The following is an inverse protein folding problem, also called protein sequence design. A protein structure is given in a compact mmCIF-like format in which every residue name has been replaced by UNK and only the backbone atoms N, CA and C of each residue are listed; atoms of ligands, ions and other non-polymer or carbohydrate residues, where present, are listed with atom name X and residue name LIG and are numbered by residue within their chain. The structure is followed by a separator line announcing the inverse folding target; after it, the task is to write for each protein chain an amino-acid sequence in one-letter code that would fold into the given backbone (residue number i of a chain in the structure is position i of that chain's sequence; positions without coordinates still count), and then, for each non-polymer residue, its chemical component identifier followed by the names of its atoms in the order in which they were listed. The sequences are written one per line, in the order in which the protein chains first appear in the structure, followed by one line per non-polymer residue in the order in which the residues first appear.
data_IF_156318042981
#
_entry.id   IF_156318042981
#
_cell.length_a   1.000
_cell.length_b   1.000
_cell.length_c   1.000
_cell.angle_alpha   90.00
_cell.angle_beta   90.00
_cell.angle_gamma   90.00
#
_symmetry.space_group_name_H-M   'P 1'
#
loop_
_entity.id
_entity.type
_entity.pdbx_description
1 polymer ?
#
# COMPACT_ATOMS: atom_id res chain seq x y z
N UNK A 1 -23.23 12.61 -0.99
CA UNK A 1 -22.49 14.00 -0.68
C UNK A 1 -21.41 13.99 0.45
N UNK A 2 -20.38 14.34 -0.21
CA UNK A 2 -18.94 14.72 0.15
C UNK A 2 -19.22 16.26 1.41
N UNK A 3 -18.27 16.19 2.00
CA UNK A 3 -18.33 17.34 3.04
C UNK A 3 -17.33 18.01 3.54
N UNK A 4 -16.91 19.22 3.03
CA UNK A 4 -15.60 19.84 2.74
C UNK A 4 -15.48 20.13 4.05
N UNK A 5 -13.67 19.70 4.40
CA UNK A 5 -13.40 20.65 5.96
C UNK A 5 -11.94 21.22 5.61
N UNK A 6 -11.73 22.17 5.98
CA UNK A 6 -10.23 22.62 6.42
C UNK A 6 -9.26 22.10 7.54
N UNK A 7 -8.55 21.28 7.02
CA UNK A 7 -7.65 20.68 8.01
C UNK A 7 -6.30 21.69 7.92
N UNK A 8 -5.99 21.74 9.49
CA UNK A 8 -5.12 22.72 9.90
C UNK A 8 -3.71 21.68 10.48
N UNK A 9 -2.61 21.80 10.27
CA UNK A 9 -1.57 20.66 10.81
C UNK A 9 -0.58 21.91 11.62
N UNK A 10 -0.26 21.65 12.71
CA UNK A 10 0.45 22.27 13.13
C UNK A 10 2.08 21.19 13.60
N UNK A 11 3.24 21.95 13.11
CA UNK A 11 4.17 20.81 12.95
C UNK A 11 4.96 21.11 14.55
N UNK A 12 5.22 22.76 14.87
CA UNK A 12 5.43 23.06 15.92
C UNK A 12 4.90 21.85 17.59
N UNK A 13 3.84 21.16 17.13
CA UNK A 13 3.76 20.12 18.43
C UNK A 13 2.88 18.67 18.18
N UNK A 14 2.69 18.32 16.41
CA UNK A 14 2.76 17.45 16.24
C UNK A 14 0.57 17.56 16.48
N UNK A 15 0.23 18.77 16.19
CA UNK A 15 -1.68 18.65 16.36
C UNK A 15 -2.41 19.16 15.21
N UNK A 16 -3.43 18.82 15.03
CA UNK A 16 -4.08 18.92 13.96
C UNK A 16 -5.66 20.11 14.65
N UNK A 17 -6.21 20.92 13.90
CA UNK A 17 -7.33 21.42 13.94
C UNK A 17 -8.26 21.07 13.11
N UNK A 18 -9.53 21.32 12.90
CA UNK A 18 -10.73 20.94 11.76
C UNK A 18 -11.70 22.15 11.38
N UNK A 19 -12.11 22.55 10.58
CA UNK A 19 -12.75 23.37 10.52
C UNK A 19 -13.92 22.89 9.22
N UNK A 20 -15.79 23.21 9.43
CA UNK A 20 -16.59 22.52 8.50
C UNK A 20 -16.56 23.80 7.83
N UNK A 21 -16.03 24.05 6.78
CA UNK A 21 -16.67 24.89 6.05
C UNK A 21 -17.72 25.58 5.31
N UNK A 22 -19.12 23.92 5.52
CA UNK A 22 -20.34 24.67 5.34
C UNK A 22 -20.73 25.40 6.29
N UNK A 23 -20.51 25.12 7.73
CA UNK A 23 -21.35 25.82 8.40
C UNK A 23 -20.25 26.85 9.03
N UNK A 24 -18.84 27.13 9.06
CA UNK A 24 -17.83 27.78 9.57
C UNK A 24 -17.65 27.84 10.86
N UNK A 25 -18.23 26.45 11.33
CA UNK A 25 -18.01 25.98 12.56
C UNK A 25 -16.67 25.12 12.86
N UNK A 26 -16.16 25.25 13.90
CA UNK A 26 -15.05 24.13 13.78
C UNK A 26 -15.11 23.25 14.42
N UNK A 27 -14.56 21.74 13.66
CA UNK A 27 -15.13 20.67 14.06
C UNK A 27 -14.92 19.28 15.06
N UNK A 28 -13.01 20.18 15.12
CA UNK A 28 -12.07 20.01 15.50
C UNK A 28 -11.22 21.19 16.43
N UNK A 29 -10.92 21.14 17.42
CA UNK A 29 -10.16 22.43 18.06
C UNK A 29 -8.72 22.10 17.96
N UNK A 30 -7.75 23.05 17.78
CA UNK A 30 -6.45 22.30 17.77
C UNK A 30 -5.72 21.13 19.22
N UNK A 31 -5.71 19.86 18.46
CA UNK A 31 -5.51 19.05 19.47
C UNK A 31 -4.23 17.86 19.16
N UNK A 32 -3.60 17.19 19.68
CA UNK A 32 -2.27 16.43 19.46
C UNK A 32 -3.05 15.11 18.69
N UNK A 33 -2.41 14.96 17.47
CA UNK A 33 -2.70 14.28 16.44
C UNK A 33 -2.84 12.67 17.10
N UNK A 34 -3.82 11.31 17.00
CA UNK A 34 -3.36 10.52 16.72
C UNK A 34 -1.85 9.84 17.33
N UNK A 35 -1.58 8.69 17.71
CA UNK A 35 -0.44 7.72 17.40
C UNK A 35 -0.50 7.19 16.30
N UNK A 36 1.08 7.69 15.55
CA UNK A 36 1.02 7.46 14.20
C UNK A 36 0.65 7.79 13.06
N UNK A 37 0.21 8.64 12.90
CA UNK A 37 0.23 10.15 12.18
C UNK A 37 1.11 11.04 12.19
N UNK A 38 1.89 11.95 11.33
CA UNK A 38 3.36 11.97 10.64
C UNK A 38 2.79 13.27 10.31
N UNK A 39 3.66 14.14 10.16
CA UNK A 39 3.97 15.42 9.06
C UNK A 39 3.79 15.05 7.78
N UNK A 40 4.46 14.09 7.29
CA UNK A 40 5.15 13.08 5.80
C UNK A 40 3.62 12.56 5.33
N UNK A 41 2.41 12.40 6.27
CA UNK A 41 1.11 11.98 6.10
C UNK A 41 0.09 12.95 5.12
N UNK A 42 0.78 14.39 5.33
CA UNK A 42 -0.06 15.55 5.02
C UNK A 42 0.16 15.93 3.33
N UNK A 43 -0.30 15.13 2.55
CA UNK A 43 -0.01 15.46 1.42
C UNK A 43 -0.96 15.42 -0.10
N UNK A 44 -0.91 15.68 -0.56
CA UNK A 44 -2.58 15.81 -1.85
C UNK A 44 -2.84 14.37 -2.08
N UNK A 45 -4.25 13.98 -2.40
CA UNK A 45 -4.85 12.25 -2.52
C UNK A 45 -4.34 11.77 -1.21
N UNK A 46 -3.59 12.06 0.32
CA UNK A 46 -2.91 11.63 1.53
C UNK A 46 -4.35 10.69 2.64
N UNK A 47 -4.83 10.20 2.74
CA UNK A 47 -6.07 9.72 3.62
C UNK A 47 -5.57 9.52 5.08
N UNK A 48 -6.15 10.53 6.23
CA UNK A 48 -5.46 10.80 6.75
C UNK A 48 -6.65 9.99 7.80
N UNK A 49 -6.28 8.90 8.99
CA UNK A 49 -6.87 8.41 9.74
C UNK A 49 -7.22 9.21 11.02
N UNK A 50 -8.15 10.47 11.16
CA UNK A 50 -8.27 11.13 12.40
C UNK A 50 -9.37 10.81 13.43
N UNK A 51 -9.00 10.35 14.31
CA UNK A 51 -10.11 9.87 15.39
C UNK A 51 -11.15 9.36 15.10
N UNK A 52 -11.11 8.67 14.66
CA UNK A 52 -11.82 7.46 13.97
C UNK A 52 -12.63 7.42 12.08
N UNK A 53 -12.35 9.00 12.06
CA UNK A 53 -12.93 9.45 10.52
C UNK A 53 -11.65 9.45 9.47
N UNK A 54 -11.69 9.18 7.99
CA UNK A 54 -11.03 8.92 7.33
C UNK A 54 -11.05 10.54 6.64
N UNK A 55 -10.01 11.39 6.23
CA UNK A 55 -10.20 12.49 5.25
C UNK A 55 -8.88 12.43 4.26
N UNK A 56 -9.70 12.78 3.13
CA UNK A 56 -8.55 12.73 1.62
C UNK A 56 -8.43 14.87 1.99
N UNK A 57 -7.05 14.91 1.57
CA UNK A 57 -6.75 15.84 1.41
C UNK A 57 -6.61 16.19 -0.23
N UNK A 58 -7.37 17.22 -0.78
CA UNK A 58 -7.69 17.09 -1.81
C UNK A 58 -7.20 18.58 -2.62
N UNK A 59 -6.51 19.57 -1.49
CA UNK A 59 -6.13 20.30 -2.18
C UNK A 59 -5.33 21.72 -0.88
N UNK A 60 -4.70 22.38 -0.90
CA UNK A 60 -4.14 23.29 -0.18
C UNK A 60 -4.80 24.48 0.19
N UNK A 61 -4.36 24.93 1.53
CA UNK A 61 -5.45 25.98 1.68
C UNK A 61 -5.00 27.10 1.48
N UNK A 62 -3.66 27.38 0.90
CA UNK A 62 -2.78 28.74 1.15
C UNK A 62 -1.62 27.83 0.46
N UNK A 63 -1.28 29.49 -0.56
CA UNK A 63 -0.10 29.62 -1.95
C UNK A 63 1.39 29.03 -1.11
N UNK A 64 1.61 29.30 0.30
CA UNK A 64 2.99 29.18 0.72
C UNK A 64 2.80 27.55 1.14
N UNK A 65 2.14 27.24 1.65
CA UNK A 65 1.85 25.76 2.08
C UNK A 65 2.03 24.58 1.00
N UNK A 66 1.38 25.27 -0.31
CA UNK A 66 1.27 24.44 -1.80
C UNK A 66 2.64 24.52 -2.00
N UNK A 67 3.51 25.95 -1.93
CA UNK A 67 5.06 25.61 -2.46
C UNK A 67 6.07 24.95 -1.43
N UNK A 68 5.56 24.92 -0.49
CA UNK A 68 6.14 23.79 0.69
C UNK A 68 6.64 22.81 0.86
N UNK A 69 4.95 22.41 -0.01
CA UNK A 69 4.27 20.99 0.37
C UNK A 69 4.46 20.00 -0.83
N UNK A 70 3.70 20.93 -1.81
CA UNK A 70 3.69 20.53 -3.47
C UNK A 70 4.83 20.05 -3.91
N UNK A 71 6.41 19.96 -3.52
CA UNK A 71 7.15 19.50 -3.72
C UNK A 71 7.75 18.54 -2.98
N UNK A 72 7.27 18.55 -1.67
CA UNK A 72 7.85 17.28 -0.09
C UNK A 72 7.22 16.06 -0.58
N UNK A 73 5.45 16.14 -0.90
CA UNK A 73 5.22 15.06 -1.05
C UNK A 73 4.19 15.30 -2.57
N UNK A 74 5.01 15.01 -3.82
CA UNK A 74 4.94 14.78 -5.00
C UNK A 74 3.79 13.44 -5.40
N UNK A 75 2.89 13.36 -6.42
CA UNK A 75 2.88 12.27 -6.84
C UNK A 75 3.91 11.66 -8.05
N UNK A 76 3.98 10.36 -8.11
CA UNK A 76 4.37 10.05 -8.99
C UNK A 76 4.09 8.65 -9.38
N UNK A 77 4.36 7.82 -11.10
CA UNK A 77 3.78 6.40 -11.04
C UNK A 77 4.96 5.59 -11.57
N UNK A 78 4.80 4.21 -11.73
CA UNK A 78 5.97 3.27 -12.51
C UNK A 78 4.75 2.41 -11.95
N UNK A 79 5.14 1.92 -13.82
CA UNK A 79 4.50 0.01 -13.89
C UNK A 79 5.55 -0.51 -14.41
N UNK A 80 5.43 -2.08 -14.09
CA UNK A 80 6.18 -3.02 -14.50
C UNK A 80 5.39 -4.75 -14.33
N UNK A 81 6.14 -5.15 -15.66
CA UNK A 81 5.75 -6.55 -16.10
C UNK A 81 6.74 -7.67 -15.01
N UNK A 82 7.97 -7.17 -14.54
CA UNK A 82 8.82 -8.23 -13.63
C UNK A 82 8.30 -8.40 -12.68
N UNK A 83 7.33 -9.53 -12.85
CA UNK A 83 6.68 -9.68 -11.54
C UNK A 83 7.43 -10.39 -10.15
N UNK A 84 8.51 -10.89 -10.62
CA UNK A 84 9.76 -11.73 -9.81
C UNK A 84 10.75 -10.78 -9.21
N UNK A 85 11.17 -9.42 -9.89
CA UNK A 85 11.46 -8.72 -8.83
C UNK A 85 10.84 -7.55 -7.91
N UNK A 86 9.46 -8.01 -7.90
CA UNK A 86 8.48 -7.40 -6.88
C UNK A 86 8.93 -6.70 -5.68
N UNK A 87 9.51 -7.30 -4.81
CA UNK A 87 10.09 -7.57 -3.44
C UNK A 87 11.51 -6.22 -3.36
N UNK A 88 11.93 -6.64 -4.42
CA UNK A 88 13.31 -5.50 -4.67
C UNK A 88 13.19 -4.58 -5.35
N UNK A 89 11.84 -4.16 -6.09
CA UNK A 89 11.72 -2.94 -6.02
C UNK A 89 10.79 -2.25 -5.17
N UNK A 90 10.20 -2.70 -4.50
CA UNK A 90 9.11 -2.34 -3.13
C UNK A 90 10.69 -1.32 -2.29
N UNK A 91 11.53 -2.77 -2.08
CA UNK A 91 12.49 -2.37 -1.12
C UNK A 91 13.68 -1.01 -1.49
N UNK A 92 13.82 -1.27 -2.84
CA UNK A 92 14.42 0.01 -3.59
C UNK A 92 13.21 1.22 -3.68
N UNK A 93 12.03 1.26 -3.67
CA UNK A 93 11.11 2.49 -3.51
C UNK A 93 11.76 2.95 -2.26
N UNK A 94 11.30 2.47 -1.18
CA UNK A 94 11.49 2.53 0.13
C UNK A 94 13.08 3.10 1.06
N UNK A 95 14.11 2.35 0.11
CA UNK A 95 15.29 3.07 0.10
C UNK A 95 15.46 4.58 -0.26
N UNK A 96 14.58 4.75 -1.21
CA UNK A 96 15.03 6.02 -1.73
C UNK A 96 13.60 7.38 -1.15
N UNK A 97 13.27 6.77 -0.28
CA UNK A 97 12.13 7.72 0.50
C UNK A 97 11.23 7.63 -0.12
N UNK A 98 10.28 7.11 -0.72
CA UNK A 98 9.13 7.01 -1.45
C UNK A 98 8.42 5.91 -0.72
N UNK A 99 7.06 6.83 -0.22
CA UNK A 99 5.84 5.48 0.42
C UNK A 99 5.34 5.44 -1.05
N UNK A 100 4.57 4.03 -0.65
CA UNK A 100 3.36 3.31 -1.21
C UNK A 100 1.78 4.35 -1.33
N UNK A 101 1.25 5.11 -2.29
CA UNK A 101 0.08 5.46 -1.91
C UNK A 101 -1.24 4.63 -2.87
N UNK A 102 -0.86 3.95 -3.66
CA UNK A 102 -1.49 3.24 -4.76
C UNK A 102 -0.83 1.95 -4.65
N UNK A 103 -1.21 0.22 -5.29
CA UNK A 103 -0.41 -0.49 -5.82
C UNK A 103 -1.62 -1.56 -6.23
N UNK A 104 -1.69 -2.01 -7.71
CA UNK A 104 -2.01 -3.14 -7.69
C UNK A 104 -1.84 -3.83 -9.30
N UNK A 105 -1.40 -5.30 -9.02
CA UNK A 105 -1.37 -6.03 -10.13
C UNK A 105 -2.52 -6.66 -10.94
N UNK A 106 -2.28 -6.02 -12.35
CA UNK A 106 -3.86 -6.23 -13.32
C UNK A 106 -3.13 -7.14 -14.05
N UNK A 107 -4.20 -7.46 -15.09
CA UNK A 107 -4.15 -7.59 -16.77
C UNK A 107 -4.04 -6.58 -17.56
N UNK A 108 -3.14 -5.98 -18.08
CA UNK A 108 -2.83 -4.93 -19.65
C UNK A 108 -3.42 -5.75 -20.71
N UNK A 109 -3.57 -4.76 -21.83
CA UNK A 109 -3.86 -5.25 -23.02
C UNK A 109 -2.94 -6.72 -23.60
N UNK A 110 -3.74 -7.55 -24.17
CA UNK A 110 -2.57 -8.69 -24.21
C UNK A 110 -2.56 -9.81 -23.27
N UNK A 111 -3.21 -9.48 -22.24
CA UNK A 111 -3.33 -10.41 -20.68
C UNK A 111 -2.08 -10.24 -20.03
N UNK A 112 -1.31 -9.11 -20.35
CA UNK A 112 0.16 -8.72 -19.67
C UNK A 112 -0.21 -8.36 -18.93
N UNK A 113 0.36 -9.57 -17.28
CA UNK A 113 0.40 -9.35 -15.82
C UNK A 113 1.58 -8.12 -15.81
N UNK A 114 0.27 -7.04 -14.98
CA UNK A 114 1.18 -5.77 -15.10
C UNK A 114 1.22 -4.94 -13.32
N UNK A 115 2.13 -4.67 -12.75
CA UNK A 115 1.98 -4.39 -11.63
C UNK A 115 2.01 -2.48 -11.57
N UNK A 116 1.18 -1.81 -11.63
CA UNK A 116 1.35 -0.24 -11.63
C UNK A 116 1.41 0.26 -9.90
N UNK A 117 2.10 0.94 -9.64
CA UNK A 117 2.33 1.94 -8.07
C UNK A 117 2.20 3.17 -8.36
N UNK A 118 1.65 3.81 -7.77
CA UNK A 118 1.78 5.10 -7.12
C UNK A 118 2.89 5.20 -5.92
N UNK A 119 3.36 6.26 -6.03
CA UNK A 119 4.26 6.91 -5.02
C UNK A 119 4.39 8.37 -4.42
N UNK A 120 4.71 8.50 -3.48
CA UNK A 120 4.88 9.99 -2.87
C UNK A 120 6.17 10.21 -2.33
N UNK A 121 6.52 11.52 -2.55
CA UNK A 121 8.09 11.58 -1.85
C UNK A 121 8.63 13.05 -2.19
N UNK A 122 9.54 13.18 -2.03
CA UNK A 122 10.12 14.59 -2.23
C UNK A 122 10.49 14.33 -3.78
N UNK A 123 10.14 15.27 -4.67
CA UNK A 123 10.49 15.01 -6.11
C UNK A 123 10.43 13.86 -7.20
N UNK A 124 9.10 13.53 -6.40
CA UNK A 124 8.90 12.11 -6.59
C UNK A 124 9.12 11.95 -8.63
N UNK A 125 8.37 13.14 -9.43
CA UNK A 125 8.35 13.01 -10.79
C UNK A 125 9.63 13.11 -11.23
N UNK A 126 10.78 13.61 -10.58
CA UNK A 126 12.07 14.00 -11.26
C UNK A 126 13.45 12.79 -10.96
N UNK A 127 12.62 12.19 -9.76
CA UNK A 127 14.13 11.00 -8.72
C UNK A 127 13.44 9.96 -9.37
N UNK A 128 11.82 9.75 -9.26
CA UNK A 128 11.64 8.33 -9.94
C UNK A 128 11.99 7.46 -11.05
N UNK A 129 11.94 8.47 -12.24
CA UNK A 129 13.04 7.99 -13.54
C UNK A 129 14.22 7.38 -13.41
N UNK A 130 14.85 8.06 -12.31
CA UNK A 130 16.69 7.78 -12.25
C UNK A 130 16.82 6.19 -11.77
N UNK A 131 15.86 6.14 -10.11
CA UNK A 131 15.64 5.11 -10.05
C UNK A 131 15.35 4.15 -10.80
N UNK A 132 14.30 4.56 -11.46
CA UNK A 132 13.80 2.95 -13.06
C UNK A 132 14.72 2.72 -14.01
N UNK A 133 15.44 3.98 -14.31
CA UNK A 133 16.51 3.27 -15.02
C UNK A 133 17.25 2.23 -14.71
N UNK A 134 17.95 2.49 -13.50
CA UNK A 134 18.99 2.10 -12.44
C UNK A 134 18.11 0.20 -12.17
N UNK A 135 16.48 0.36 -12.29
CA UNK A 135 16.17 -0.73 -12.13
C UNK A 135 15.72 -1.64 -13.30
N UNK A 136 15.37 -1.10 -14.22
CA UNK A 136 15.62 -1.63 -15.66
C UNK A 136 17.00 -2.53 -16.37
N UNK A 137 18.08 -1.36 -16.23
CA UNK A 137 19.53 -2.16 -15.89
C UNK A 137 19.97 -3.43 -15.16
N UNK A 138 18.88 -3.41 -13.80
CA UNK A 138 19.44 -4.36 -13.08
C UNK A 138 18.22 -5.72 -13.02
N UNK A 139 17.26 -5.42 -13.72
CA UNK A 139 16.17 -6.59 -13.88
C UNK A 139 15.66 -6.64 -15.20
N UNK A 140 15.49 -6.07 -15.81
CA UNK A 140 14.57 -5.79 -17.35
C UNK A 140 15.31 -6.59 -18.54
N UNK A 141 16.68 -6.47 -18.07
CA UNK A 141 17.36 -7.73 -19.33
C UNK A 141 17.23 -7.20 -20.78
N UNK A 142 16.97 -7.73 -21.63
CA UNK A 142 16.68 -7.40 -23.03
C UNK A 142 15.27 -6.69 -23.35
N UNK A 143 14.41 -6.38 -22.75
CA UNK A 143 13.11 -6.36 -22.47
C UNK A 143 12.58 -4.95 -22.21
N UNK A 144 11.50 -4.27 -22.61
CA UNK A 144 11.09 -3.11 -21.66
C UNK A 144 9.80 -3.55 -21.26
N UNK A 145 10.35 -3.77 -19.98
CA UNK A 145 9.36 -3.75 -18.61
C UNK A 145 8.82 -3.12 -17.69
N UNK A 146 9.51 -2.00 -17.40
CA UNK A 146 9.16 -0.86 -17.00
C UNK A 146 9.09 0.36 -17.40
N UNK A 147 7.62 1.06 -17.20
CA UNK A 147 7.21 2.55 -17.59
C UNK A 147 7.07 3.35 -16.58
N UNK A 148 7.52 4.91 -16.39
CA UNK A 148 7.28 6.12 -15.47
C UNK A 148 6.93 7.10 -15.79
N UNK A 149 6.35 7.54 -15.17
CA UNK A 149 5.78 9.23 -15.50
C UNK A 149 7.27 10.28 -15.69
N UNK A 150 7.24 10.32 -16.34
CA UNK A 150 8.10 11.52 -16.89
C UNK A 150 8.02 13.20 -16.61
N UNK A 151 6.63 13.12 -16.44
CA UNK A 151 6.22 14.60 -15.93
C UNK A 151 4.69 14.61 -15.34
N UNK A 152 4.58 15.13 -14.14
CA UNK A 152 3.56 15.77 -13.56
C UNK A 152 2.28 15.32 -14.39
N UNK A 153 1.89 15.90 -15.39
CA UNK A 153 1.06 15.69 -16.47
C UNK A 153 1.08 14.37 -16.82
N UNK A 154 2.12 14.07 -16.78
CA UNK A 154 1.83 12.28 -17.64
C UNK A 154 1.49 11.24 -16.05
N UNK A 155 2.03 12.04 -14.75
CA UNK A 155 1.53 10.74 -13.39
C UNK A 155 0.41 11.01 -13.31
N UNK A 156 -0.41 12.24 -13.54
CA UNK A 156 -2.19 12.53 -13.45
C UNK A 156 -2.54 11.98 -14.74
N UNK A 157 -2.09 11.54 -16.25
CA UNK A 157 -2.65 10.95 -17.44
C UNK A 157 -2.74 9.08 -16.72
N UNK A 158 -1.57 8.85 -16.43
CA UNK A 158 -1.15 6.88 -16.07
C UNK A 158 -2.16 6.79 -14.81
N UNK A 159 -2.43 8.11 -13.47
CA UNK A 159 -3.26 7.83 -12.55
C UNK A 159 -5.00 7.24 -13.14
N UNK A 160 -5.76 8.37 -14.01
CA UNK A 160 -6.62 8.46 -14.42
C UNK A 160 -6.48 6.78 -15.77
N UNK A 161 -5.46 7.24 -16.43
CA UNK A 161 -5.87 5.14 -17.24
C UNK A 161 -5.62 3.90 -16.55
N UNK A 162 -5.05 4.07 -15.24
CA UNK A 162 -4.56 2.78 -14.23
C UNK A 162 -5.16 2.62 -13.23
N UNK A 163 -5.80 3.87 -12.68
CA UNK A 163 -6.96 3.95 -11.15
C UNK A 163 -8.18 4.34 -11.50
N UNK A 164 -8.32 5.05 -12.01
CA UNK A 164 -9.39 5.31 -12.24
C UNK A 164 -10.44 4.52 -12.87
N UNK A 165 -9.85 4.24 -13.87
CA UNK A 165 -10.28 2.38 -15.05
C UNK A 165 -10.22 1.38 -14.32
N UNK A 166 -11.33 0.67 -13.91
CA UNK A 166 -11.61 -1.09 -13.39
C UNK A 166 -10.75 -1.84 -14.74
N UNK A 167 -10.00 -2.54 -13.67
CA UNK A 167 -9.07 -3.32 -14.51
C UNK A 167 -9.15 -5.11 -14.36
N UNK A 168 -9.35 -6.44 -15.17
CA UNK A 168 -9.26 -7.43 -14.57
C UNK A 168 -8.40 -8.08 -14.08
N UNK A 169 -8.99 -8.57 -12.99
CA UNK A 169 -7.56 -9.23 -11.62
C UNK A 169 -7.44 -10.51 -12.17
N UNK A 170 -5.75 -10.48 -12.17
CA UNK A 170 -5.52 -11.75 -12.89
C UNK A 170 -5.54 -13.06 -11.40
N UNK A 171 -6.23 -12.47 -10.36
CA UNK A 171 -6.19 -13.92 -9.17
C UNK A 171 -6.93 -14.75 -9.45
N UNK A 172 -6.73 -16.25 -9.49
CA UNK A 172 -7.07 -17.64 -9.88
C UNK A 172 -8.17 -18.02 -9.23
N UNK A 173 -8.37 -17.69 -8.35
CA UNK A 173 -9.34 -18.02 -7.15
C UNK A 173 -9.25 -19.41 -6.95
N UNK A 174 -8.50 -20.32 -7.62
CA UNK A 174 -8.31 -21.57 -7.48
C UNK A 174 -6.68 -22.08 -7.05
N UNK A 175 -6.87 -22.98 -6.06
CA UNK A 175 -5.35 -23.73 -5.44
C UNK A 175 -4.63 -22.40 -5.08
N UNK A 176 -5.38 -21.29 -4.37
CA UNK A 176 -4.70 -19.72 -4.19
C UNK A 176 -4.93 -19.51 -2.49
N UNK A 177 -4.46 -18.83 -1.26
CA UNK A 177 -4.33 -18.49 -0.20
C UNK A 177 -4.83 -17.05 -0.43
N UNK A 178 -4.93 -15.81 0.31
CA UNK A 178 -5.43 -14.90 0.65
C UNK A 178 -3.64 -14.35 1.71
N UNK A 179 -2.85 -12.91 1.51
CA UNK A 179 -2.12 -12.73 2.29
C UNK A 179 -2.06 -11.26 2.95
N UNK A 180 -2.52 -11.29 3.54
CA UNK A 180 -2.27 -10.15 4.15
C UNK A 180 -1.13 -8.73 5.28
N UNK A 181 -0.16 -8.55 4.40
CA UNK A 181 0.84 -8.20 4.59
C UNK A 181 0.12 -6.55 5.90
N UNK A 182 0.52 -6.88 6.92
CA UNK A 182 0.40 -5.52 8.02
C UNK A 182 0.76 -4.45 8.06
N UNK A 183 -0.07 -3.00 8.06
CA UNK A 183 0.24 -1.69 8.34
C UNK A 183 1.93 -1.42 9.25
N UNK A 184 2.01 -2.10 9.67
CA UNK A 184 3.26 -2.03 10.32
C UNK A 184 4.45 -2.65 9.72
N UNK A 185 4.40 -3.68 9.31
CA UNK A 185 5.49 -3.89 7.88
C UNK A 185 5.75 -2.93 6.33
N UNK A 186 4.78 -1.99 6.28
CA UNK A 186 4.67 -1.18 5.75
C UNK A 186 5.29 0.34 6.02
N UNK A 187 4.87 0.61 7.48
CA UNK A 187 5.42 1.71 7.95
C UNK A 187 7.18 1.73 8.29
N UNK A 188 7.36 0.62 8.22
CA UNK A 188 8.75 -0.18 8.81
C UNK A 188 9.63 -0.17 7.57
N UNK A 189 8.84 -0.30 6.33
CA UNK A 189 9.41 -0.65 4.95
C UNK A 189 9.98 -1.82 4.51
N UNK A 190 9.54 -3.07 5.28
CA UNK A 190 9.75 -4.49 5.20
C UNK A 190 8.83 -5.02 4.26
N UNK A 191 8.11 -4.50 3.64
CA UNK A 191 7.37 -4.92 2.57
C UNK A 191 7.74 -5.64 1.11
N UNK A 192 8.90 -5.06 0.68
CA UNK A 192 9.49 -6.12 -0.37
C UNK A 192 10.15 -6.89 0.63
N UNK A 193 11.07 -6.90 1.43
CA UNK A 193 11.66 -8.15 1.85
C UNK A 193 10.66 -9.55 2.09
N UNK A 194 9.34 -9.33 2.60
CA UNK A 194 8.24 -9.75 2.94
C UNK A 194 7.83 -10.37 1.38
N UNK A 195 7.77 -9.44 0.81
CA UNK A 195 7.37 -10.48 -0.85
C UNK A 195 8.33 -10.85 -1.32
N UNK A 196 9.72 -10.96 -1.35
CA UNK A 196 10.97 -11.30 -1.51
C UNK A 196 10.70 -13.08 -0.92
N UNK A 197 10.85 -12.86 0.59
CA UNK A 197 10.15 -14.30 1.48
C UNK A 197 9.53 -15.05 0.94
N UNK A 198 8.29 -14.40 0.13
CA UNK A 198 7.10 -15.41 0.02
C UNK A 198 7.21 -15.83 -1.54
N UNK A 199 8.18 -15.44 -2.15
CA UNK A 199 8.21 -15.80 -3.43
C UNK A 199 9.60 -16.95 -3.77
N UNK A 200 10.59 -16.19 -2.75
CA UNK A 200 11.43 -17.49 -2.57
C UNK A 200 10.83 -18.65 -1.88
N UNK A 201 9.68 -18.94 -1.08
CA UNK A 201 8.78 -20.09 -0.10
C UNK A 201 8.40 -21.07 -1.48
N UNK A 202 8.45 -20.88 -2.98
CA UNK A 202 7.86 -21.59 -4.47
C UNK A 202 7.12 -21.10 -4.34
N UNK A 203 5.84 -19.81 -3.95
CA UNK A 203 4.77 -19.78 -4.07
C UNK A 203 4.74 -18.72 -5.23
N UNK A 204 3.97 -18.41 -6.22
CA UNK A 204 3.50 -17.37 -7.21
C UNK A 204 2.57 -16.53 -6.30
N UNK A 205 2.62 -15.58 -6.55
CA UNK A 205 1.74 -13.90 -6.51
C UNK A 205 1.31 -13.97 -7.85
N UNK A 206 -0.34 -14.09 -7.62
CA UNK A 206 -1.09 -14.09 -8.61
C UNK A 206 -2.21 -12.85 -9.05
N UNK A 207 -2.31 -12.12 -7.78
CA UNK A 207 -2.62 -10.88 -7.27
C UNK A 207 -2.46 -10.48 -6.22
N UNK A 208 -2.32 -8.69 -6.13
CA UNK A 208 -1.41 -7.78 -5.15
C UNK A 208 -2.43 -6.55 -4.96
N UNK A 209 -2.87 -5.90 -4.32
CA UNK A 209 -3.47 -4.57 -4.39
C UNK A 209 -3.52 -4.12 -2.64
N UNK A 210 -3.16 -2.87 -3.04
CA UNK A 210 -2.82 -1.86 -1.64
C UNK A 210 -3.97 -1.63 -1.20
N UNK A 211 -5.38 -1.83 -0.17
CA UNK A 211 -6.33 -1.95 0.20
C UNK A 211 -6.29 -0.77 1.20
N UNK A 212 -6.54 0.59 1.89
CA UNK A 212 -7.30 1.18 2.67
C UNK A 212 -8.83 0.78 3.53
N UNK A 213 -8.96 -0.18 4.38
CA UNK A 213 -9.98 -0.61 4.79
C UNK A 213 -10.28 0.10 5.52
N UNK A 214 -12.11 0.69 5.88
CA UNK A 214 -12.44 1.32 7.09
C UNK A 214 -12.92 0.36 8.14
N UNK A 215 -13.59 0.48 9.21
CA UNK A 215 -13.54 0.13 10.53
C UNK A 215 -14.64 -1.62 10.13
N UNK A 216 -15.80 -1.26 9.24
CA UNK A 216 -16.68 -2.27 9.16
C UNK A 216 -16.14 -3.28 8.21
N UNK A 217 -15.50 -2.71 7.18
CA UNK A 217 -15.07 -3.95 6.34
C UNK A 217 -13.68 -4.53 6.81
N UNK A 218 -12.90 -4.08 7.70
CA UNK A 218 -12.28 -4.73 8.79
C UNK A 218 -12.37 -5.59 9.26
N UNK A 219 -13.41 -5.36 10.01
CA UNK A 219 -14.52 -6.58 10.98
C UNK A 219 -14.61 -7.10 10.35
N UNK A 220 -15.55 -7.19 9.15
CA UNK A 220 -16.47 -8.35 8.06
C UNK A 220 -14.98 -9.27 7.69
N UNK A 221 -13.91 -8.55 7.13
CA UNK A 221 -12.53 -9.34 7.20
C UNK A 221 -12.28 -10.89 8.13
N UNK A 222 -12.54 -9.34 9.85
CA UNK A 222 -11.71 -10.75 10.82
C UNK A 222 -12.74 -11.16 11.23
N UNK A 223 -13.91 -11.77 10.86
CA UNK A 223 -14.87 -12.11 11.29
C UNK A 223 -14.91 -13.67 10.58
N UNK A 224 -14.43 -13.70 9.56
CA UNK A 224 -14.41 -15.25 8.77
C UNK A 224 -13.26 -15.38 8.35
N UNK A 225 -12.77 -16.84 8.66
CA UNK A 225 -11.28 -17.57 7.82
C UNK A 225 -11.99 -18.73 7.67
N UNK A 226 -11.10 -19.69 7.41
CA UNK A 226 -10.22 -19.69 7.34
C UNK A 226 -9.33 -20.83 5.79
N UNK A 227 -8.11 -21.00 5.83
CA UNK A 227 -7.27 -21.82 4.47
C UNK A 227 -7.95 -21.48 2.93
N UNK A 228 -6.88 -21.74 1.96
CA UNK A 228 -6.44 -22.94 1.69
C UNK A 228 -4.43 -22.32 1.31
N UNK A 229 -3.55 -22.81 2.54
CA UNK A 229 -2.81 -22.24 3.11
C UNK A 229 -1.44 -23.05 3.76
N UNK A 230 -1.77 -24.58 3.99
CA UNK A 230 -0.34 -25.01 4.83
C UNK A 230 0.77 -25.07 3.82
N UNK A 231 0.93 -24.51 3.21
CA UNK A 231 2.43 -24.11 2.23
C UNK A 231 3.20 -22.57 2.75
N UNK A 232 1.51 -21.79 3.07
CA UNK A 232 1.79 -20.41 3.00
C UNK A 232 2.28 -20.34 4.72
N UNK A 233 1.45 -21.10 5.64
CA UNK A 233 1.84 -21.35 7.03
C UNK A 233 2.79 -21.62 7.57
N UNK A 234 3.51 -22.63 6.53
CA UNK A 234 5.43 -23.12 7.18
C UNK A 234 5.78 -21.75 6.48
N UNK A 235 5.86 -21.09 5.17
CA UNK A 235 6.37 -19.68 5.47
C UNK A 235 6.07 -18.50 6.04
N UNK A 236 5.11 -18.57 6.55
CA UNK A 236 4.57 -17.39 7.72
C UNK A 236 5.20 -17.78 8.77
N UNK A 237 5.18 -18.78 9.13
CA UNK A 237 5.67 -19.90 10.88
C UNK A 237 3.94 -19.50 11.81
N UNK A 238 4.46 -19.97 12.97
CA UNK A 238 3.36 -19.71 13.98
C UNK A 238 3.01 -18.48 14.50
N UNK A 239 1.89 -18.45 14.76
CA UNK A 239 1.12 -17.25 15.27
C UNK A 239 1.70 -16.37 16.28
N UNK A 240 1.99 -17.16 17.15
CA UNK A 240 3.04 -16.87 18.30
C UNK A 240 4.59 -16.36 17.78
N UNK A 241 5.17 -14.79 18.18
CA UNK A 241 5.93 -14.52 17.54
C UNK A 241 7.36 -15.13 18.07
N UNK A 242 7.52 -15.23 19.59
CA UNK A 242 8.71 -15.88 19.92
C UNK A 242 8.98 -17.37 20.09
N UNK A 243 7.75 -18.12 20.21
CA UNK A 243 7.38 -19.65 19.05
C UNK A 243 8.12 -19.37 17.86
N UNK A 244 8.04 -18.99 16.92
CA UNK A 244 8.17 -18.35 15.62
C UNK A 244 9.72 -18.08 15.66
N UNK A 245 10.06 -17.56 16.24
CA UNK A 245 11.60 -16.81 16.65
C UNK A 245 12.03 -18.41 17.11
N UNK A 246 11.89 -19.03 18.03
CA UNK A 246 12.77 -19.92 18.84
C UNK A 246 12.69 -21.38 17.59
N UNK A 247 11.49 -21.74 17.35
CA UNK A 247 10.96 -23.37 16.30
C UNK A 247 11.29 -22.74 14.99
N UNK A 248 10.98 -21.72 14.25
CA UNK A 248 11.64 -21.51 12.68
C UNK A 248 11.57 -20.01 12.76
N UNK A 249 12.76 -20.11 12.71
CA UNK A 249 13.46 -18.42 12.76
C UNK A 249 13.67 -17.91 11.28
N UNK A 250 13.47 -18.86 10.34
CA UNK A 250 13.50 -18.20 8.95
C UNK A 250 12.27 -17.67 8.68
N UNK A 251 10.95 -18.28 9.32
CA UNK A 251 9.64 -17.90 8.80
C UNK A 251 9.69 -15.95 8.91
N UNK A 252 8.27 -15.48 7.87
CA UNK A 252 7.70 -14.46 8.05
C UNK A 252 7.79 -13.15 9.41
N UNK A 253 6.76 -14.38 10.06
CA UNK A 253 6.35 -13.74 11.33
C UNK A 253 7.74 -13.82 12.66
N UNK A 254 9.02 -14.83 12.49
CA UNK A 254 9.81 -14.89 13.17
C UNK A 254 10.74 -13.74 12.73
N UNK A 255 10.71 -13.09 11.65
CA UNK A 255 11.85 -12.36 11.05
C UNK A 255 11.25 -10.86 11.33
N UNK A 256 10.25 -11.02 10.66
CA UNK A 256 9.25 -9.64 10.54
C UNK A 256 8.39 -9.27 11.37
N UNK A 257 7.48 -10.18 12.58
CA UNK A 257 6.45 -9.84 13.66
C UNK A 257 7.36 -9.43 14.74
N UNK A 258 7.10 -8.19 15.20
CA UNK A 258 7.18 -7.76 16.55
C UNK A 258 6.31 -7.81 17.50
N UNK A 259 5.22 -8.57 17.47
CA UNK A 259 4.79 -8.69 18.89
C UNK A 259 3.35 -9.59 18.42
N UNK A 260 2.73 -9.94 19.25
CA UNK A 260 1.31 -10.96 18.70
C UNK A 260 0.23 -10.20 17.74
N UNK A 261 0.12 -9.36 17.82
CA UNK A 261 -0.81 -8.20 17.25
C UNK A 261 -0.18 -7.67 15.91
N UNK A 262 0.96 -7.21 16.23
CA UNK A 262 1.87 -6.85 14.81
C UNK A 262 2.79 -8.11 14.43
N UNK A 263 1.99 -8.82 14.00
CA UNK A 263 2.59 -10.84 13.65
C UNK A 263 3.55 -10.31 11.74
N UNK A 264 3.79 -9.32 11.26
CA UNK A 264 3.70 -9.63 10.00
C UNK A 264 2.72 -9.77 9.02
N UNK A 265 2.17 -10.37 9.23
CA UNK A 265 1.50 -11.51 7.74
C UNK A 265 0.29 -11.70 8.75
N UNK A 266 -0.31 -11.99 8.37
CA UNK A 266 -1.86 -12.46 8.38
C UNK A 266 -2.51 -13.33 7.00
N UNK A 267 -3.00 -14.25 7.38
CA UNK A 267 -3.59 -15.66 6.47
C UNK A 267 -4.77 -16.30 7.24
N UNK A 268 -5.34 -16.78 5.93
CA UNK A 268 -6.31 -18.13 5.88
C UNK A 268 -6.05 -19.22 6.81
N UNK A 269 -7.05 -20.43 7.63
CA UNK A 269 -6.10 -21.39 8.53
C UNK A 269 -7.12 -23.27 8.45
N UNK A 270 -8.36 -23.34 7.50
CA UNK A 270 -9.03 -24.59 7.16
C UNK A 270 -9.28 -24.67 5.53
N UNK A 271 -9.19 -25.98 4.53
CA UNK A 271 -8.98 -25.81 2.97
C UNK A 271 -10.09 -24.75 2.29
N UNK A 272 -11.07 -24.23 2.85
CA UNK A 272 -11.92 -23.53 2.04
C UNK A 272 -11.96 -21.85 1.51
N UNK A 273 -11.74 -21.26 2.22
CA UNK A 273 -12.71 -19.66 2.26
C UNK A 273 -10.64 -18.75 1.92
N UNK A 274 -9.81 -19.78 1.05
CA UNK A 274 -8.86 -19.04 0.68
C UNK A 274 -9.15 -18.69 -1.01
N UNK A 275 -10.21 -19.17 -1.42
CA UNK A 275 -10.99 -18.29 -2.51
C UNK A 275 -11.46 -17.35 -2.45
N UNK A 276 -12.89 -17.50 -1.16
CA UNK A 276 -13.63 -16.35 -0.78
C UNK A 276 -13.11 -14.93 -0.10
N UNK A 277 -11.89 -15.41 0.85
CA UNK A 277 -11.54 -13.94 1.10
C UNK A 277 -10.68 -13.25 -0.21
N UNK A 278 -10.33 -14.14 -0.93
CA UNK A 278 -9.02 -14.00 -2.07
C UNK A 278 -10.82 -12.92 -3.27
N UNK A 279 -11.76 -13.40 -3.24
CA UNK A 279 -13.20 -12.68 -4.10
C UNK A 279 -13.57 -11.83 -3.18
N UNK A 280 -12.96 -11.80 -1.70
CA UNK A 280 -13.53 -10.35 -1.21
C UNK A 280 -12.96 -9.40 -1.49
N UNK A 281 -11.59 -9.27 -1.43
CA UNK A 281 -10.84 -8.09 -2.12
C UNK A 281 -10.87 -8.29 -3.36
N UNK A 282 -10.23 -8.73 -3.95
CA UNK A 282 -10.12 -8.30 -5.88
C UNK A 282 -11.42 -8.79 -6.54
N UNK A 283 -12.65 -8.45 -6.10
CA UNK A 283 -13.83 -9.00 -6.75
C UNK A 283 -15.17 -8.34 -6.29
N UNK A 284 -15.06 -7.88 -4.90
CA UNK A 284 -16.06 -7.30 -3.43
C UNK A 284 -15.91 -5.98 -3.65
N UNK A 285 -14.61 -5.60 -2.74
CA UNK A 285 -13.85 -4.27 -2.30
C UNK A 285 -13.11 -4.00 -3.47
N UNK A 286 -12.28 -4.09 -4.48
CA UNK A 286 -11.58 -3.89 -5.47
C UNK A 286 -12.87 -3.43 -6.44
N UNK A 287 -14.47 -3.94 -6.63
CA UNK A 287 -15.44 -2.96 -7.42
C UNK A 287 -16.24 -1.64 -6.53
N UNK A 288 -15.72 -1.54 -5.09
CA UNK A 288 -16.57 -0.21 -4.12
C UNK A 288 -15.56 0.78 -4.61
#
# INVERSE_FOLDING_TARGET
MHRNFNVRYFPDGNHVEILDVKSNKLFLKKTQCPAGVSPQDFFLGGKLLLFGRHFELTDYLDAFTATQLGKKAQKSILLFTHLGATGAVLTQLHHNHFTLSYLKLFLRDGNVPTIVVEVVGESAVERLPLLVSSLQSRFGGNQPGFEVAATAADAQRLHDQFMAKAWPSPATFANCTCCVIQPHVLKEGQTGAVVDAILDSGLTITAMELFNLDRTSASEFLEVFMLLVQRFREAAGPWDIDMARELKPSTIRARFGTDRVHNAVHCTDLSEDGALESQYFFDILARK
#
